data_IF_660122148076
#
_entry.id   IF_660122148076
#
_cell.length_a   1.000
_cell.length_b   1.000
_cell.length_c   1.000
_cell.angle_alpha   90.00
_cell.angle_beta   90.00
_cell.angle_gamma   90.00
#
_symmetry.space_group_name_H-M   'P 1'
#
loop_
_entity.id
_entity.type
_entity.pdbx_description
1 polymer ?
#
# COMPACT_ATOMS: atom_id res chain seq x y z
N UNK A 1 51.14 -5.42 9.03
CA UNK A 1 50.75 -6.68 8.65
C UNK A 1 49.73 -7.42 9.25
N UNK A 2 50.51 -7.92 10.73
CA UNK A 2 50.25 -8.92 11.55
C UNK A 2 49.03 -8.22 12.36
N UNK A 3 48.78 -7.06 12.50
CA UNK A 3 47.43 -6.55 13.30
C UNK A 3 46.11 -6.58 12.61
N UNK A 4 46.38 -6.77 10.80
CA UNK A 4 45.04 -6.69 10.03
C UNK A 4 44.36 -8.21 10.16
N UNK A 5 45.61 -8.77 10.07
CA UNK A 5 45.13 -10.40 10.14
C UNK A 5 44.58 -10.92 11.58
N UNK A 6 45.10 -10.02 12.36
CA UNK A 6 44.48 -10.04 13.93
C UNK A 6 43.13 -9.94 14.20
N UNK A 7 42.92 -8.32 13.65
CA UNK A 7 41.41 -7.83 13.84
C UNK A 7 40.62 -8.47 12.71
N UNK A 8 41.05 -9.21 11.21
CA UNK A 8 40.06 -9.69 10.63
C UNK A 8 39.54 -10.95 11.32
N UNK A 9 40.40 -11.58 12.20
CA UNK A 9 39.91 -12.72 12.58
C UNK A 9 39.11 -13.24 13.93
N UNK A 10 39.31 -11.51 14.70
CA UNK A 10 38.29 -11.00 15.49
C UNK A 10 36.88 -10.93 15.19
N UNK A 11 36.77 -10.67 14.09
CA UNK A 11 35.25 -10.25 13.89
C UNK A 11 35.03 -11.53 13.56
N UNK A 12 35.92 -12.24 12.71
CA UNK A 12 35.19 -13.75 11.56
C UNK A 12 35.29 -14.77 13.01
N UNK A 13 35.22 -14.65 14.27
CA UNK A 13 35.73 -15.44 15.75
C UNK A 13 34.27 -15.11 16.42
N UNK A 14 34.16 -13.61 16.38
CA UNK A 14 32.85 -13.20 16.74
C UNK A 14 31.42 -13.99 16.09
N UNK A 15 31.96 -13.49 14.92
CA UNK A 15 30.91 -14.18 13.89
C UNK A 15 30.53 -16.04 14.20
N UNK A 16 31.40 -16.23 14.34
CA UNK A 16 31.48 -17.77 14.92
C UNK A 16 30.66 -18.40 15.82
N UNK A 17 30.90 -17.40 16.99
CA UNK A 17 30.52 -17.39 18.46
C UNK A 17 28.72 -17.30 18.58
N UNK A 18 28.34 -15.45 17.40
CA UNK A 18 27.32 -15.49 17.56
C UNK A 18 26.35 -16.55 17.10
N UNK A 19 27.28 -17.07 15.45
CA UNK A 19 25.80 -18.29 14.94
C UNK A 19 25.90 -19.01 15.69
N UNK A 20 27.03 -19.63 16.13
CA UNK A 20 26.81 -21.38 17.00
C UNK A 20 25.38 -20.46 18.49
N UNK A 21 25.55 -19.77 19.09
CA UNK A 21 24.63 -19.32 20.39
C UNK A 21 23.07 -19.46 19.87
N UNK A 22 23.09 -18.55 18.58
CA UNK A 22 21.80 -18.82 17.78
C UNK A 22 21.23 -19.97 17.50
N UNK A 23 21.87 -20.85 16.99
CA UNK A 23 21.67 -22.34 16.81
C UNK A 23 21.53 -22.80 17.89
N UNK A 24 21.80 -22.72 19.14
CA UNK A 24 22.01 -23.51 20.44
C UNK A 24 20.43 -23.20 21.00
N UNK A 25 20.42 -21.86 20.57
CA UNK A 25 19.12 -20.95 21.33
C UNK A 25 17.70 -21.76 20.55
N UNK A 26 17.72 -21.77 19.05
CA UNK A 26 17.31 -22.41 17.82
C UNK A 26 16.70 -23.91 18.25
N UNK A 27 17.61 -24.33 18.54
CA UNK A 27 17.36 -25.95 18.54
C UNK A 27 17.12 -26.58 20.25
N UNK A 28 17.36 -25.67 21.67
CA UNK A 28 16.64 -25.40 22.63
C UNK A 28 15.38 -25.13 22.58
N UNK A 29 14.94 -24.46 21.78
CA UNK A 29 13.55 -23.98 21.91
C UNK A 29 12.59 -24.53 20.66
N UNK A 30 13.33 -25.84 20.08
CA UNK A 30 12.11 -26.46 19.25
C UNK A 30 12.01 -26.01 17.86
N UNK A 31 12.69 -24.78 17.60
CA UNK A 31 12.12 -23.98 16.63
C UNK A 31 11.70 -25.47 14.98
N UNK A 32 10.93 -25.24 14.39
CA UNK A 32 10.77 -26.21 13.12
C UNK A 32 11.28 -25.64 12.20
N UNK A 33 12.04 -26.39 11.50
CA UNK A 33 13.50 -26.02 10.59
C UNK A 33 13.27 -25.50 9.60
N UNK A 34 12.04 -25.03 9.22
CA UNK A 34 11.49 -23.90 8.23
C UNK A 34 12.04 -22.69 9.01
N UNK A 35 12.04 -21.76 10.20
CA UNK A 35 12.14 -21.24 10.58
C UNK A 35 13.58 -20.92 10.74
N UNK A 36 14.11 -21.99 11.33
CA UNK A 36 15.48 -21.91 11.54
C UNK A 36 16.41 -21.52 10.34
N UNK A 37 15.44 -22.21 8.98
CA UNK A 37 16.70 -21.81 7.74
C UNK A 37 16.21 -20.35 7.13
N UNK A 38 15.01 -19.70 7.69
CA UNK A 38 14.67 -18.61 7.24
C UNK A 38 15.21 -17.36 8.52
N UNK A 39 15.80 -17.60 9.60
CA UNK A 39 17.02 -17.39 10.57
C UNK A 39 18.25 -17.19 10.16
N UNK A 40 18.53 -18.31 9.52
CA UNK A 40 19.76 -18.53 9.18
C UNK A 40 19.82 -17.51 7.85
N UNK A 41 19.33 -17.83 7.05
CA UNK A 41 19.06 -16.54 5.73
C UNK A 41 19.33 -15.08 5.81
N UNK A 42 18.14 -14.47 7.12
CA UNK A 42 18.36 -13.11 7.40
C UNK A 42 19.71 -13.14 7.71
N UNK A 43 19.97 -13.64 8.93
CA UNK A 43 21.58 -13.79 9.88
C UNK A 43 22.64 -13.62 8.55
N UNK A 44 22.49 -14.28 7.54
CA UNK A 44 23.91 -14.29 6.67
C UNK A 44 23.55 -12.70 5.77
N UNK A 45 22.31 -12.51 5.38
CA UNK A 45 22.06 -11.28 4.73
C UNK A 45 22.34 -10.33 5.82
N UNK A 46 21.98 -10.04 7.03
CA UNK A 46 22.77 -8.72 7.86
C UNK A 46 24.03 -8.66 8.07
N UNK A 47 24.38 -10.20 8.27
CA UNK A 47 26.14 -9.69 8.20
C UNK A 47 26.84 -9.50 6.69
N UNK A 48 25.80 -9.68 5.84
CA UNK A 48 26.71 -9.37 4.45
C UNK A 48 26.74 -7.28 4.07
N UNK A 49 25.03 -7.20 4.62
CA UNK A 49 25.10 -6.24 4.39
C UNK A 49 25.66 -5.24 5.71
N UNK A 50 25.72 -5.37 7.03
CA UNK A 50 26.67 -4.41 8.14
C UNK A 50 27.73 -4.88 7.98
N UNK A 51 28.66 -5.98 7.91
CA UNK A 51 29.91 -6.71 8.42
C UNK A 51 30.07 -6.51 9.69
N UNK A 52 28.54 -7.35 10.79
CA UNK A 52 28.82 -7.54 12.01
C UNK A 52 28.46 -5.76 12.90
N UNK A 53 28.63 -4.45 12.17
CA UNK A 53 28.52 -3.67 12.72
C UNK A 53 27.21 -3.39 13.12
N UNK A 54 26.90 -3.34 14.50
CA UNK A 54 25.62 -2.71 14.93
C UNK A 54 25.48 -1.21 14.83
N UNK A 55 24.96 -0.58 13.67
CA UNK A 55 24.72 1.02 13.57
C UNK A 55 24.43 1.65 14.63
N UNK A 56 22.87 0.99 14.97
CA UNK A 56 22.13 1.39 16.19
C UNK A 56 23.11 1.73 17.43
N UNK A 57 23.91 0.47 18.10
CA UNK A 57 24.70 0.55 19.11
C UNK A 57 25.99 1.74 18.46
N UNK A 58 26.87 1.80 17.34
CA UNK A 58 27.79 2.58 17.33
C UNK A 58 27.11 4.10 17.21
N UNK A 59 26.41 4.71 16.82
CA UNK A 59 25.44 5.87 16.42
C UNK A 59 25.37 6.53 17.90
N UNK A 60 24.44 5.40 19.01
CA UNK A 60 24.01 6.02 20.29
C UNK A 60 25.47 5.97 21.19
N UNK A 61 26.36 5.53 20.74
CA UNK A 61 28.17 5.88 21.90
C UNK A 61 28.33 7.60 21.02
N UNK A 62 28.02 7.82 20.22
CA UNK A 62 28.61 9.82 19.70
C UNK A 62 27.67 10.46 20.66
N UNK A 63 28.12 11.63 20.54
CA UNK A 63 27.49 13.16 21.04
C UNK A 63 26.97 13.41 20.11
N UNK A 64 25.28 14.26 21.15
CA UNK A 64 24.24 14.13 20.27
C UNK A 64 24.30 14.37 18.72
N UNK A 65 24.83 15.99 18.91
CA UNK A 65 25.53 16.52 17.59
C UNK A 65 25.71 15.60 16.37
N UNK A 66 26.85 14.94 16.33
CA UNK A 66 27.49 13.86 15.76
C UNK A 66 26.31 12.91 15.30
N UNK A 67 25.65 12.42 16.04
CA UNK A 67 24.20 11.25 16.19
C UNK A 67 23.54 12.00 15.36
N UNK A 68 23.56 13.48 15.50
CA UNK A 68 22.15 13.87 14.17
C UNK A 68 22.54 14.26 13.10
N UNK A 69 24.24 14.57 12.66
CA UNK A 69 24.59 14.87 11.74
C UNK A 69 24.39 13.61 10.57
N UNK A 70 25.37 12.63 11.24
CA UNK A 70 25.13 11.25 10.78
C UNK A 70 23.67 10.27 10.21
N UNK A 71 22.75 10.65 11.27
CA UNK A 71 21.30 10.45 11.00
C UNK A 71 20.90 10.90 9.63
N UNK A 72 21.33 12.36 10.19
CA UNK A 72 20.54 13.23 8.86
C UNK A 72 21.44 13.19 7.50
N UNK A 73 22.41 12.53 7.33
CA UNK A 73 23.28 11.80 6.23
C UNK A 73 23.02 11.03 5.61
N UNK A 74 22.58 10.09 6.82
CA UNK A 74 22.32 8.27 6.09
C UNK A 74 20.69 8.52 5.72
N UNK A 75 19.64 9.16 6.59
CA UNK A 75 18.73 9.01 6.04
C UNK A 75 17.89 10.40 5.04
N UNK A 76 18.32 11.35 4.90
CA UNK A 76 17.80 12.63 4.42
C UNK A 76 17.79 12.65 2.79
N UNK A 77 18.72 11.79 2.69
CA UNK A 77 18.95 11.02 0.87
C UNK A 77 17.89 10.20 0.25
N UNK A 78 17.51 9.80 1.07
CA UNK A 78 16.61 8.47 1.39
C UNK A 78 15.09 8.70 1.71
N UNK A 79 14.72 9.65 2.17
CA UNK A 79 13.28 10.40 2.66
C UNK A 79 13.58 11.40 1.20
N UNK A 80 14.11 11.87 0.53
CA UNK A 80 14.02 12.63 -0.53
C UNK A 80 13.93 12.03 -1.90
N UNK A 81 14.19 10.71 -1.32
CA UNK A 81 13.24 9.50 -2.73
C UNK A 81 12.01 9.28 -2.89
N UNK A 82 11.42 9.78 -1.42
CA UNK A 82 9.86 9.36 -1.43
C UNK A 82 9.56 10.73 -1.68
N UNK A 83 8.72 10.94 -3.20
CA UNK A 83 8.03 12.23 -2.92
C UNK A 83 7.72 12.77 -1.77
N UNK A 84 6.66 12.72 -1.47
CA UNK A 84 5.66 12.74 -0.64
C UNK A 84 6.71 13.84 0.81
N UNK A 85 7.94 13.40 0.98
CA UNK A 85 8.97 14.16 1.78
C UNK A 85 9.41 15.43 1.13
N UNK A 86 10.04 15.81 -0.28
CA UNK A 86 10.58 16.76 -0.98
C UNK A 86 9.59 17.87 -0.59
N UNK A 87 8.58 17.99 -0.37
CA UNK A 87 7.42 19.14 -0.05
C UNK A 87 7.53 19.55 1.68
N UNK A 88 8.12 18.96 2.68
CA UNK A 88 8.40 19.08 3.99
C UNK A 88 9.08 20.10 4.30
N UNK A 89 9.19 20.65 5.45
CA UNK A 89 9.72 21.56 5.81
C UNK A 89 11.50 20.52 6.52
N UNK A 90 12.60 21.40 6.26
CA UNK A 90 14.03 20.80 6.89
C UNK A 90 13.78 20.25 8.08
N UNK A 91 13.43 21.20 9.21
CA UNK A 91 12.53 20.70 10.54
C UNK A 91 11.57 19.49 11.20
N UNK A 92 10.84 19.49 10.10
CA UNK A 92 10.20 17.80 10.37
C UNK A 92 10.87 17.08 9.54
N UNK A 93 11.51 17.22 8.56
CA UNK A 93 12.40 16.44 7.96
C UNK A 93 13.51 15.61 8.89
N UNK A 94 14.39 16.14 9.03
CA UNK A 94 15.18 16.19 10.46
C UNK A 94 14.53 15.56 11.73
N UNK A 95 13.13 15.61 12.27
CA UNK A 95 12.65 14.99 13.33
C UNK A 95 12.42 13.77 12.70
N UNK A 96 12.20 13.59 11.46
CA UNK A 96 11.71 12.24 11.45
C UNK A 96 13.14 11.40 11.26
N UNK A 97 14.35 12.16 10.24
CA UNK A 97 15.66 11.31 10.06
C UNK A 97 15.89 10.77 11.57
N UNK A 98 15.78 11.76 12.59
CA UNK A 98 16.40 11.56 14.21
C UNK A 98 15.11 9.81 14.53
N UNK A 99 14.26 9.71 14.18
CA UNK A 99 13.14 8.40 14.46
C UNK A 99 13.10 7.65 13.45
N UNK A 100 13.85 7.84 11.99
CA UNK A 100 13.59 6.71 10.95
C UNK A 100 14.45 5.53 11.92
N UNK A 101 14.52 3.83 11.45
CA UNK A 101 15.48 2.85 12.04
C UNK A 101 15.71 2.39 10.73
N UNK A 102 16.81 1.86 10.09
CA UNK A 102 16.93 0.46 9.25
C UNK A 102 16.28 -0.65 9.84
N UNK A 103 15.66 -1.35 8.36
CA UNK A 103 14.89 -2.50 8.71
C UNK A 103 15.63 -3.32 7.78
N UNK A 104 15.91 -4.64 7.55
CA UNK A 104 15.93 -5.94 6.62
C UNK A 104 15.69 -6.47 6.75
N UNK A 105 14.62 -7.35 5.69
CA UNK A 105 13.75 -8.29 5.25
C UNK A 105 14.58 -9.07 3.82
N UNK A 106 14.44 -10.22 4.26
CA UNK A 106 14.95 -11.56 3.35
C UNK A 106 13.89 -11.72 2.25
N UNK A 107 14.11 -12.53 1.34
CA UNK A 107 13.20 -12.90 0.46
C UNK A 107 12.07 -13.43 1.17
N UNK A 108 10.71 -13.55 0.67
CA UNK A 108 9.24 -14.56 0.70
C UNK A 108 9.08 -13.98 2.08
N UNK A 109 9.30 -12.80 2.23
CA UNK A 109 8.87 -12.33 3.92
C UNK A 109 7.54 -12.09 4.04
N UNK A 110 6.84 -12.27 4.78
CA UNK A 110 5.36 -11.80 5.06
C UNK A 110 5.82 -10.54 6.41
N UNK A 111 5.90 -9.20 5.40
CA UNK A 111 5.61 -7.73 6.38
C UNK A 111 4.56 -7.48 7.54
N UNK A 112 3.48 -7.92 6.55
CA UNK A 112 2.17 -7.81 7.17
C UNK A 112 0.90 -7.98 6.72
N UNK A 113 0.14 -8.41 6.64
CA UNK A 113 -1.07 -9.52 6.41
C UNK A 113 -2.27 -8.70 6.50
N UNK A 114 -3.45 -8.08 5.31
CA UNK A 114 -4.54 -7.87 5.76
C UNK A 114 -5.11 -7.90 6.96
N UNK A 115 -5.78 -7.18 7.82
CA UNK A 115 -6.31 -6.99 8.59
C UNK A 115 -5.52 -7.05 9.93
N UNK A 116 -4.05 -7.12 9.62
CA UNK A 116 -3.43 -6.96 11.37
C UNK A 116 -3.18 -5.42 11.42
N UNK A 117 -2.52 -5.24 12.56
CA UNK A 117 -2.05 -3.92 13.68
C UNK A 117 -1.10 -3.44 12.51
N UNK A 118 -1.22 -2.11 12.30
CA UNK A 118 0.15 -1.64 11.77
C UNK A 118 0.57 -0.67 12.67
N UNK A 119 2.19 -1.25 12.83
CA UNK A 119 2.89 -0.65 14.31
C UNK A 119 3.74 0.44 13.64
N UNK A 120 4.38 0.29 11.94
CA UNK A 120 5.45 0.93 11.79
C UNK A 120 4.90 1.29 10.31
N UNK A 121 5.29 2.48 9.69
CA UNK A 121 5.80 2.48 8.49
C UNK A 121 6.86 2.65 8.15
N UNK A 122 7.03 1.86 6.64
CA UNK A 122 8.23 1.38 5.98
C UNK A 122 8.38 2.05 4.46
N UNK A 123 9.56 2.73 4.26
CA UNK A 123 10.59 3.73 3.15
C UNK A 123 11.18 2.62 2.85
N UNK A 124 10.62 2.00 1.51
CA UNK A 124 11.82 1.17 0.42
C UNK A 124 12.92 1.72 -0.01
N UNK A 125 13.72 1.40 0.17
CA UNK A 125 15.12 2.09 -0.21
C UNK A 125 15.54 0.89 -1.62
N UNK A 126 15.93 -0.71 -1.18
CA UNK A 126 16.44 -1.62 -2.17
C UNK A 126 15.74 -2.33 -2.06
N UNK A 127 15.36 -3.01 -3.05
CA UNK A 127 13.97 -4.28 -3.47
C UNK A 127 13.07 -3.91 -3.77
N UNK A 128 12.17 -5.48 -4.04
CA UNK A 128 10.70 -5.30 -4.44
C UNK A 128 10.03 -6.10 -3.77
N UNK A 129 8.84 -5.07 -3.35
CA UNK A 129 7.39 -6.20 -2.58
C UNK A 129 6.52 -6.28 -3.65
N UNK A 130 5.96 -7.09 -3.21
CA UNK A 130 4.04 -7.28 -3.48
C UNK A 130 3.40 -6.84 -2.30
N UNK A 131 2.13 -6.25 -2.74
CA UNK A 131 0.95 -5.93 -1.91
C UNK A 131 -0.22 -6.57 -2.63
N UNK A 132 -1.03 -6.92 -1.75
CA UNK A 132 -1.76 -7.57 -2.72
C UNK A 132 -2.78 -7.24 -1.30
N UNK A 133 -4.25 -6.97 -1.87
CA UNK A 133 -5.35 -6.72 -0.82
C UNK A 133 -6.92 -7.38 -1.62
N UNK A 134 -7.36 -8.25 -0.91
CA UNK A 134 -8.73 -9.04 -1.08
C UNK A 134 -9.70 -7.66 -0.59
N UNK A 135 -9.78 -6.87 0.03
CA UNK A 135 -10.62 -5.80 0.59
C UNK A 135 -11.79 -6.12 1.64
N UNK A 136 -11.07 -7.23 2.68
CA UNK A 136 -11.67 -7.75 3.50
C UNK A 136 -12.32 -8.85 2.72
N UNK A 137 -11.61 -9.68 1.79
CA UNK A 137 -12.08 -11.04 1.26
C UNK A 137 -13.51 -11.16 0.77
N UNK A 138 -13.56 -9.76 -0.07
CA UNK A 138 -14.23 -9.74 -1.25
C UNK A 138 -14.39 -10.54 -2.62
N UNK A 139 -15.16 -11.72 -2.47
CA UNK A 139 -15.60 -11.93 -3.81
C UNK A 139 -15.62 -11.24 -5.10
N UNK A 140 -14.45 -11.65 -6.20
CA UNK A 140 -13.62 -11.01 -7.22
C UNK A 140 -13.21 -9.55 -7.26
N UNK A 141 -13.19 -9.47 -5.78
CA UNK A 141 -11.85 -8.02 -6.01
C UNK A 141 -10.35 -8.41 -5.65
N UNK A 142 -9.38 -8.36 -6.33
CA UNK A 142 -8.14 -8.92 -6.01
C UNK A 142 -7.35 -7.46 -6.38
N UNK A 143 -6.22 -6.87 -5.97
CA UNK A 143 -5.65 -5.87 -6.55
C UNK A 143 -4.16 -6.10 -6.00
N UNK A 144 -3.33 -6.23 -6.60
CA UNK A 144 -1.94 -6.57 -6.09
C UNK A 144 -0.86 -5.53 -7.15
N UNK A 145 0.05 -5.18 -6.86
CA UNK A 145 0.94 -4.02 -6.98
C UNK A 145 2.35 -4.44 -6.44
N UNK A 146 3.60 -3.61 -7.29
CA UNK A 146 4.66 -3.74 -6.80
C UNK A 146 5.43 -2.32 -6.71
N UNK A 147 5.37 -2.65 -5.04
CA UNK A 147 6.34 -1.59 -4.40
C UNK A 147 7.61 -1.78 -4.82
N UNK A 148 8.61 -0.48 -5.18
CA UNK A 148 10.33 -0.51 -5.34
C UNK A 148 10.42 0.41 -4.71
N UNK A 149 11.88 0.74 -4.77
CA UNK A 149 12.49 1.89 -4.35
C UNK A 149 11.87 3.17 -4.48
N UNK A 150 11.39 4.02 -3.16
CA UNK A 150 10.31 5.18 -3.45
C UNK A 150 9.37 5.47 -3.06
N UNK A 151 8.96 4.24 -2.83
CA UNK A 151 7.63 3.86 -2.52
C UNK A 151 7.49 3.80 -0.91
N UNK A 152 6.60 3.54 -0.19
CA UNK A 152 6.31 3.40 1.49
C UNK A 152 4.91 2.02 1.08
N UNK A 153 5.08 1.72 2.40
CA UNK A 153 4.00 1.13 2.98
C UNK A 153 3.54 1.51 4.40
N UNK A 154 2.21 0.84 5.07
CA UNK A 154 1.98 1.32 6.30
C UNK A 154 1.21 2.67 6.18
N UNK A 155 0.37 3.20 5.27
CA UNK A 155 -0.10 4.45 5.03
C UNK A 155 -1.44 5.01 5.62
N UNK A 156 -2.07 3.93 6.45
CA UNK A 156 -3.01 3.79 7.24
C UNK A 156 -2.85 4.59 8.68
N UNK A 157 -0.69 3.86 9.61
CA UNK A 157 -0.71 4.90 10.00
C UNK A 157 0.01 6.73 10.28
N UNK A 158 -0.73 7.30 9.16
CA UNK A 158 -0.24 8.60 8.46
C UNK A 158 -1.72 9.50 9.53
N UNK A 159 -3.04 8.54 8.63
CA UNK A 159 -4.00 9.23 8.90
C UNK A 159 -4.45 8.97 10.44
N UNK A 160 -3.89 7.32 11.14
CA UNK A 160 -4.15 7.37 12.62
C UNK A 160 -3.56 9.14 13.59
N UNK A 161 -2.20 8.83 13.20
CA UNK A 161 -1.37 9.98 13.81
C UNK A 161 -1.83 11.06 13.98
N UNK A 162 -2.43 11.89 12.79
CA UNK A 162 -2.78 12.98 12.70
C UNK A 162 -4.17 13.55 13.33
N UNK A 163 -4.88 11.98 13.32
CA UNK A 163 -6.08 12.79 14.28
C UNK A 163 -6.27 12.95 15.58
N UNK A 164 -6.48 14.44 15.43
CA UNK A 164 -7.17 15.00 16.97
C UNK A 164 -7.03 14.26 18.55
N UNK A 165 -7.11 12.86 18.02
CA UNK A 165 -8.32 12.12 19.06
C UNK A 165 -7.75 10.10 18.83
N UNK A 166 -6.73 10.55 18.66
CA UNK A 166 -6.45 8.76 18.09
C UNK A 166 -6.88 7.86 19.35
N UNK A 167 -7.49 6.66 18.51
CA UNK A 167 -7.70 5.67 19.53
C UNK A 167 -6.63 5.28 20.16
N UNK A 168 -6.11 4.57 20.92
CA UNK A 168 -5.51 3.80 21.37
C UNK A 168 -5.17 2.71 20.61
N UNK A 169 -5.73 1.68 19.89
CA UNK A 169 -5.80 0.73 18.74
C UNK A 169 -4.98 1.38 18.01
N UNK A 170 -3.95 0.52 17.71
CA UNK A 170 -3.26 0.89 16.19
C UNK A 170 -4.27 0.51 15.16
N UNK A 171 -4.17 1.30 13.75
CA UNK A 171 -5.02 1.29 12.58
C UNK A 171 -4.36 -0.46 11.89
N UNK A 172 -5.74 -0.98 11.37
CA UNK A 172 -5.62 -2.48 10.73
C UNK A 172 -4.74 -2.06 8.99
N UNK A 173 -4.32 -3.34 9.25
CA UNK A 173 -3.70 -3.06 7.29
C UNK A 173 -4.82 -3.50 6.42
N UNK A 174 -4.85 -2.43 5.07
CA UNK A 174 -5.95 -2.69 4.60
C UNK A 174 -5.38 -3.87 3.31
N UNK A 175 -3.64 -4.26 3.01
CA UNK A 175 -3.25 -4.93 2.58
C UNK A 175 -2.10 -6.03 2.46
N UNK A 176 -2.35 -7.26 2.46
CA UNK A 176 -0.69 -7.91 2.55
C UNK A 176 0.42 -7.66 1.93
N UNK A 177 1.55 -7.44 2.71
CA UNK A 177 2.75 -7.02 1.78
C UNK A 177 3.76 -8.09 2.23
N UNK A 178 4.82 -8.70 1.02
CA UNK A 178 5.29 -9.90 1.20
C UNK A 178 6.59 -9.24 0.17
N UNK A 179 7.62 -9.81 0.54
CA UNK A 179 8.93 -9.43 0.10
C UNK A 179 8.77 -10.00 -1.10
N UNK A 180 9.75 -9.88 -2.10
CA UNK A 180 9.92 -10.49 -3.61
C UNK A 180 11.46 -10.53 -3.90
N UNK A 181 12.37 -9.84 -3.14
CA UNK A 181 13.41 -9.90 -3.27
C UNK A 181 14.22 -9.46 -1.65
N UNK A 182 15.61 -9.72 -1.28
CA UNK A 182 16.11 -8.98 -0.31
C UNK A 182 15.68 -7.11 -0.43
N UNK A 183 15.49 -7.09 0.89
CA UNK A 183 14.37 -5.75 0.64
C UNK A 183 15.16 -4.77 1.75
N UNK A 184 15.90 -3.37 1.65
CA UNK A 184 15.99 -2.56 2.61
C UNK A 184 15.28 -1.51 2.97
N UNK A 185 14.41 -1.24 4.08
CA UNK A 185 13.80 -0.10 4.31
C UNK A 185 14.19 0.79 5.56
N UNK A 186 13.51 1.93 5.61
CA UNK A 186 13.46 2.41 6.93
C UNK A 186 12.03 2.17 7.17
N UNK A 187 12.44 1.67 8.43
CA UNK A 187 11.08 1.65 9.64
C UNK A 187 10.60 2.92 10.72
N UNK A 188 9.74 3.98 10.41
CA UNK A 188 9.14 4.94 11.40
C UNK A 188 8.03 4.26 11.93
N UNK A 189 8.22 4.36 13.10
CA UNK A 189 6.97 3.37 14.45
C UNK A 189 6.43 4.41 14.36
N UNK A 190 4.96 3.67 14.89
CA UNK A 190 3.49 4.78 15.44
C UNK A 190 3.91 5.27 16.26
N UNK A 191 4.21 5.07 17.21
CA UNK A 191 4.52 6.55 18.47
C UNK A 191 5.82 7.09 18.17
N UNK A 192 6.55 6.90 17.32
CA UNK A 192 7.42 8.08 16.49
C UNK A 192 6.67 9.38 15.77
N UNK A 193 5.77 8.44 14.99
CA UNK A 193 5.14 9.44 14.07
C UNK A 193 4.42 10.19 14.74
N UNK A 194 3.28 9.30 15.61
CA UNK A 194 2.60 10.30 16.64
C UNK A 194 2.83 11.64 16.96
N UNK A 195 4.41 11.04 17.49
CA UNK A 195 4.94 12.15 18.67
C UNK A 195 5.77 13.59 17.05
N UNK A 196 5.85 12.92 16.41
CA UNK A 196 6.00 14.35 14.89
C UNK A 196 5.12 14.60 14.90
N UNK A 197 3.86 14.26 14.51
CA UNK A 197 2.55 14.71 14.15
C UNK A 197 2.15 15.51 15.11
N UNK A 198 2.07 15.48 16.86
CA UNK A 198 1.97 16.06 17.80
C UNK A 198 2.61 17.79 17.66
N UNK A 199 4.11 17.63 16.91
CA UNK A 199 4.79 18.72 17.14
C UNK A 199 5.03 19.26 15.85
N UNK A 200 4.52 18.83 14.80
CA UNK A 200 4.61 19.72 13.37
C UNK A 200 3.65 20.00 12.54
N UNK A 201 3.04 21.22 12.97
CA UNK A 201 1.67 21.93 12.46
C UNK A 201 1.70 21.39 10.94
N UNK A 202 2.65 22.06 10.12
CA UNK A 202 2.73 21.63 8.83
C UNK A 202 2.78 20.04 8.26
N UNK A 203 2.75 19.23 9.22
CA UNK A 203 2.21 18.05 8.46
C UNK A 203 0.29 17.62 8.51
N UNK A 204 -0.21 18.97 8.88
CA UNK A 204 -1.50 19.30 8.85
C UNK A 204 -1.93 20.31 7.31
N UNK A 205 -1.05 20.65 6.44
CA UNK A 205 -1.43 21.30 5.85
C UNK A 205 -2.23 20.74 4.32
N UNK A 206 -2.60 21.44 3.99
CA UNK A 206 -3.99 21.06 2.55
C UNK A 206 -2.52 20.36 1.59
N UNK A 207 -1.62 21.11 1.24
CA UNK A 207 -0.59 20.37 0.33
C UNK A 207 -0.02 19.13 0.19
N UNK A 208 0.13 18.63 1.52
CA UNK A 208 0.86 17.33 1.91
C UNK A 208 -0.77 16.30 2.39
N UNK A 209 -1.43 16.73 2.40
CA UNK A 209 -2.91 15.72 2.13
C UNK A 209 -3.46 15.79 0.16
N UNK A 210 -3.04 16.58 -0.17
CA UNK A 210 -3.15 16.35 -1.85
C UNK A 210 -1.91 15.11 -2.40
N UNK A 211 -0.93 15.21 -1.83
CA UNK A 211 0.50 14.52 -1.76
C UNK A 211 0.24 13.36 -1.47
N UNK A 212 -0.04 13.26 -0.36
CA UNK A 212 -0.49 11.94 0.18
C UNK A 212 -1.68 10.95 -0.23
N UNK A 213 -3.03 11.72 -0.93
CA UNK A 213 -3.79 10.99 -1.88
C UNK A 213 -3.46 10.43 -2.81
N UNK A 214 -2.29 11.41 -3.58
CA UNK A 214 -1.58 11.04 -4.89
C UNK A 214 -0.78 9.81 -4.79
N UNK A 215 0.08 9.32 -3.62
CA UNK A 215 1.25 9.14 -3.21
C UNK A 215 0.44 7.20 -2.77
N UNK A 216 -0.87 7.96 -2.11
CA UNK A 216 -1.36 6.15 -1.16
C UNK A 216 -2.23 5.21 -2.28
N UNK A 217 -1.32 4.13 -1.71
CA UNK A 217 -2.59 2.91 -2.85
C UNK A 217 -3.48 2.90 -2.71
N UNK A 218 -4.38 2.63 -1.32
CA UNK A 218 -5.55 2.99 -1.00
C UNK A 218 -6.41 4.03 -1.90
N UNK A 219 -6.36 5.30 -1.43
CA UNK A 219 -6.26 6.62 -2.70
C UNK A 219 -6.53 5.81 -3.63
N UNK A 220 -5.32 5.74 -4.62
CA UNK A 220 -5.12 5.73 -6.04
C UNK A 220 -6.50 4.14 -6.12
N UNK A 221 -6.48 3.08 -5.90
CA UNK A 221 -7.42 2.07 -5.69
C UNK A 221 -8.54 2.41 -5.55
N UNK A 222 -9.20 3.46 -4.53
CA UNK A 222 -10.47 3.52 -4.09
C UNK A 222 -10.63 4.56 -5.48
N UNK A 223 -9.96 5.29 -5.89
CA UNK A 223 -10.40 6.50 -6.94
C UNK A 223 -10.66 5.47 -8.24
N UNK A 224 -9.68 4.45 -8.70
CA UNK A 224 -9.80 3.65 -9.75
C UNK A 224 -11.64 2.99 -9.63
N UNK A 225 -11.45 2.57 -8.49
CA UNK A 225 -12.59 2.03 -8.27
C UNK A 225 -14.03 2.53 -8.62
N UNK A 226 -13.69 4.08 -8.02
CA UNK A 226 -15.01 4.90 -8.02
C UNK A 226 -15.65 5.50 -9.55
N UNK A 227 -14.24 6.19 -10.55
CA UNK A 227 -14.43 6.14 -11.64
C UNK A 227 -15.15 4.79 -12.49
N UNK A 228 -14.28 3.81 -12.00
CA UNK A 228 -15.26 2.31 -12.85
C UNK A 228 -16.48 2.26 -13.02
N UNK A 229 -17.16 2.43 -11.36
CA UNK A 229 -18.24 2.52 -10.91
C UNK A 229 -19.23 3.33 -11.53
N UNK A 230 -18.67 4.33 -11.91
CA UNK A 230 -19.28 5.95 -12.32
C UNK A 230 -19.58 5.51 -13.80
N UNK A 231 -18.40 4.97 -14.42
CA UNK A 231 -18.83 4.67 -16.17
C UNK A 231 -19.74 3.32 -16.29
N UNK A 232 -19.14 2.65 -14.94
CA UNK A 232 -20.28 1.47 -15.30
C UNK A 232 -22.02 2.04 -15.12
N UNK A 233 -22.46 2.94 -14.55
CA UNK A 233 -23.54 3.38 -14.43
C UNK A 233 -24.17 4.52 -15.60
N UNK A 234 -22.58 5.17 -16.45
CA UNK A 234 -23.04 5.55 -16.91
C UNK A 234 -23.47 5.22 -18.45
N UNK A 235 -22.47 4.34 -19.06
CA UNK A 235 -22.41 3.26 -19.73
C UNK A 235 -23.79 2.21 -19.66
N UNK A 236 -24.84 2.02 -18.36
CA UNK A 236 -25.82 1.05 -18.54
C UNK A 236 -26.85 2.58 -18.98
N UNK A 237 -26.69 3.32 -18.23
CA UNK A 237 -28.03 4.50 -18.56
C UNK A 237 -27.87 4.95 -20.06
N UNK A 238 -26.99 4.96 -20.63
CA UNK A 238 -26.40 5.34 -22.09
C UNK A 238 -26.99 4.18 -23.01
N UNK A 239 -27.26 2.95 -22.72
CA UNK A 239 -27.39 1.74 -22.99
C UNK A 239 -29.05 1.33 -22.75
N UNK A 240 -29.51 1.64 -21.55
CA UNK A 240 -30.87 1.94 -21.64
C UNK A 240 -31.27 3.15 -22.23
N UNK A 241 -31.20 4.28 -22.10
CA UNK A 241 -31.07 5.41 -23.50
C UNK A 241 -31.53 4.82 -25.05
N UNK A 242 -30.10 4.54 -25.02
CA UNK A 242 -30.01 4.01 -26.47
C UNK A 242 -31.46 2.82 -27.27
N UNK A 243 -32.05 2.24 -26.31
CA UNK A 243 -32.86 0.87 -26.08
C UNK A 243 -34.21 1.67 -25.94
N UNK A 244 -34.73 2.63 -25.41
CA UNK A 244 -35.58 3.27 -25.49
C UNK A 244 -35.87 4.15 -26.57
N UNK A 245 -34.71 4.45 -27.41
CA UNK A 245 -34.65 5.15 -28.32
C UNK A 245 -35.23 4.33 -29.84
N UNK A 246 -34.20 3.12 -29.58
CA UNK A 246 -34.56 1.96 -30.59
C UNK A 246 -36.29 1.61 -30.33
N UNK A 247 -36.80 1.19 -29.58
CA UNK A 247 -38.17 1.10 -29.21
C UNK A 247 -39.44 2.02 -29.52
N UNK A 248 -39.14 3.31 -29.13
CA UNK A 248 -39.97 4.36 -29.74
C UNK A 248 -39.45 4.64 -31.31
N UNK A 249 -38.41 4.56 -31.96
CA UNK A 249 -38.29 4.29 -33.29
C UNK A 249 -39.27 3.33 -34.27
N UNK A 250 -39.08 2.14 -32.98
CA UNK A 250 -39.64 1.02 -33.83
C UNK A 250 -41.67 0.88 -33.84
N UNK A 251 -41.65 1.62 -32.80
CA UNK A 251 -43.16 1.71 -32.64
C UNK A 251 -44.40 2.81 -33.50
N UNK A 252 -43.23 4.06 -33.62
CA UNK A 252 -43.17 5.06 -34.21
C UNK A 252 -43.83 4.17 -35.93
N UNK A 253 -42.24 3.63 -36.83
CA UNK A 253 -42.81 2.78 -37.60
C UNK A 253 -43.63 1.70 -37.92
N UNK A 254 -44.19 1.40 -36.89
CA UNK A 254 -45.12 0.44 -36.67
C UNK A 254 -46.31 1.28 -36.87
N UNK A 255 -46.66 2.55 -36.09
CA UNK A 255 -47.56 3.09 -36.13
C UNK A 255 -48.02 3.77 -37.99
N UNK A 256 -46.36 4.18 -38.04
CA UNK A 256 -46.87 4.77 -39.59
C UNK A 256 -47.01 3.25 -40.59
N UNK A 257 -47.30 2.56 -40.45
CA UNK A 257 -47.32 0.95 -41.05
C UNK A 257 -49.00 0.75 -40.83
N UNK A 258 -49.49 1.28 -42.02
CA UNK A 258 -51.00 1.12 -41.68
C UNK A 258 -51.17 -0.16 -42.81
N UNK A 259 -50.74 -1.27 -42.64
CA UNK A 259 -50.91 -2.26 -43.87
C UNK A 259 -51.13 -4.07 -43.09
N UNK A 260 -50.93 -4.63 -43.53
CA UNK A 260 -50.40 -6.04 -43.29
C UNK A 260 -49.57 -6.95 -42.91
N UNK A 261 -48.40 -6.07 -43.28
CA UNK A 261 -47.04 -6.49 -43.79
C UNK A 261 -46.44 -5.53 -43.04
N UNK A 262 -45.04 -5.83 -42.08
CA UNK A 262 -44.40 -5.02 -41.85
C UNK A 262 -43.16 -4.27 -42.98
N UNK A 263 -43.82 -2.99 -42.35
CA UNK A 263 -42.81 -2.37 -43.45
C UNK A 263 -41.00 -2.41 -43.05
N UNK A 264 -40.14 -2.13 -44.21
CA UNK A 264 -38.78 -2.46 -44.36
C UNK A 264 -38.11 -2.24 -43.07
N UNK A 265 -38.35 -0.62 -43.26
CA UNK A 265 -37.94 0.13 -41.70
C UNK A 265 -38.16 -0.42 -40.45
N UNK A 266 -39.39 -1.14 -40.19
CA UNK A 266 -39.81 -1.49 -39.20
C UNK A 266 -38.70 -2.87 -38.54
N UNK A 267 -38.78 -3.77 -39.44
CA UNK A 267 -37.85 -4.79 -39.36
C UNK A 267 -36.59 -4.10 -39.44
N UNK A 268 -35.91 -3.18 -39.89
CA UNK A 268 -34.27 -2.60 -39.92
C UNK A 268 -33.67 -2.31 -38.25
N UNK A 269 -35.23 -1.56 -37.87
CA UNK A 269 -35.75 -1.33 -36.08
C UNK A 269 -35.58 -2.19 -35.15
N UNK A 270 -36.61 -3.24 -35.58
CA UNK A 270 -36.71 -4.46 -34.68
C UNK A 270 -35.13 -4.87 -34.76
N UNK A 271 -34.53 -5.70 -35.66
CA UNK A 271 -32.70 -6.32 -35.59
C UNK A 271 -32.02 -5.32 -34.99
N UNK A 272 -32.05 -3.99 -34.47
CA UNK A 272 -31.25 -3.12 -34.04
C UNK A 272 -31.70 -2.93 -33.05
N UNK A 273 -32.90 -2.98 -32.60
CA UNK A 273 -33.23 -2.84 -31.04
C UNK A 273 -32.76 -4.40 -30.53
N UNK A 274 -33.06 -6.07 -31.09
CA UNK A 274 -32.80 -6.66 -30.98
C UNK A 274 -31.56 -7.18 -30.85
N UNK A 275 -30.49 -6.65 -31.27
CA UNK A 275 -29.09 -6.66 -31.83
C UNK A 275 -28.24 -5.66 -29.96
N UNK A 276 -29.10 -4.64 -29.69
CA UNK A 276 -28.57 -4.00 -28.90
C UNK A 276 -29.23 -4.61 -27.37
N UNK A 277 -30.28 -5.32 -27.35
CA UNK A 277 -31.03 -6.64 -26.00
C UNK A 277 -29.70 -7.32 -26.19
N UNK A 278 -29.45 -8.15 -26.84
CA UNK A 278 -28.73 -9.47 -26.79
C UNK A 278 -27.26 -8.39 -26.31
N UNK A 279 -26.80 -7.23 -26.69
CA UNK A 279 -25.62 -7.13 -26.28
C UNK A 279 -25.77 -6.85 -24.92
N UNK A 280 -26.79 -6.19 -24.00
CA UNK A 280 -27.28 -5.76 -23.36
C UNK A 280 -27.36 -7.28 -22.12
N UNK A 281 -27.84 -8.71 -22.76
CA UNK A 281 -27.72 -9.50 -22.19
C UNK A 281 -26.53 -10.39 -22.07
N UNK A 282 -25.29 -10.18 -23.11
CA UNK A 282 -24.55 -10.42 -22.79
C UNK A 282 -23.38 -9.89 -21.76
N UNK A 283 -23.19 -8.98 -21.61
CA UNK A 283 -22.54 -7.88 -20.89
C UNK A 283 -23.52 -8.29 -19.24
N UNK A 284 -24.29 -8.94 -18.94
CA UNK A 284 -24.73 -9.24 -18.10
C UNK A 284 -24.37 -10.56 -17.42
N UNK A 285 -24.59 -11.47 -18.85
CA UNK A 285 -24.76 -12.90 -18.28
C UNK A 285 -22.89 -13.35 -18.11
N UNK A 286 -22.24 -12.48 -18.74
CA UNK A 286 -21.02 -13.10 -17.99
C UNK A 286 -20.43 -12.87 -16.64
N UNK A 287 -21.74 -11.88 -16.05
CA UNK A 287 -21.82 -11.76 -14.62
C UNK A 287 -22.92 -12.90 -13.53
N UNK A 288 -24.03 -13.74 -14.36
CA UNK A 288 -24.98 -14.16 -14.17
C UNK A 288 -24.52 -16.05 -13.70
N UNK A 289 -23.54 -16.50 -14.49
CA UNK A 289 -23.26 -17.58 -14.06
C UNK A 289 -22.52 -17.96 -12.87
N UNK A 290 -22.97 -16.93 -11.73
CA UNK A 290 -21.92 -17.16 -10.57
C UNK A 290 -22.79 -16.75 -9.21
N UNK A 291 -23.64 -15.79 -9.18
CA UNK A 291 -24.46 -15.01 -7.64
C UNK A 291 -26.08 -15.10 -8.67
N UNK A 292 -26.76 -15.56 -7.38
CA UNK A 292 -28.22 -14.92 -7.43
C UNK A 292 -28.27 -13.24 -6.85
N UNK A 293 -29.05 -12.48 -7.41
CA UNK A 293 -29.40 -11.28 -7.21
C UNK A 293 -30.03 -10.78 -5.67
N UNK A 294 -29.11 -9.69 -4.89
CA UNK A 294 -29.46 -8.61 -4.05
C UNK A 294 -28.22 -7.99 -3.32
N UNK A 295 -27.39 -7.75 -4.30
CA UNK A 295 -26.33 -6.29 -2.95
C UNK A 295 -26.10 -5.29 -4.03
N UNK A 296 -26.11 -4.08 -3.90
CA UNK A 296 -26.02 -2.97 -4.53
C UNK A 296 -24.36 -3.18 -4.42
N UNK A 297 -23.50 -2.64 -6.05
CA UNK A 297 -21.92 -2.73 -5.73
C UNK A 297 -21.39 -1.77 -4.76
N UNK A 298 -21.71 -2.66 -3.71
CA UNK A 298 -20.51 -2.15 -2.17
C UNK A 298 -19.58 -1.33 -2.79
N UNK A 299 -19.28 0.28 -3.00
CA UNK A 299 -18.45 0.83 -3.46
C UNK A 299 -17.05 0.18 -2.26
N UNK A 300 -16.39 0.81 -2.55
CA UNK A 300 -15.34 0.67 -1.80
C UNK A 300 -15.28 1.37 -0.83
N UNK A 301 -14.99 1.27 0.08
CA UNK A 301 -15.22 2.48 1.70
C UNK A 301 -14.25 3.38 1.29
N UNK A 302 -14.71 4.59 1.32
CA UNK A 302 -13.90 6.03 0.97
C UNK A 302 -12.56 5.53 2.43
N UNK A 303 -11.44 5.71 1.60
CA UNK A 303 -10.30 5.49 2.96
C UNK A 303 -10.96 6.87 3.56
N UNK A 304 -10.40 6.32 4.68
CA UNK A 304 -10.41 7.42 6.16
C UNK A 304 -9.26 8.72 5.71
N UNK A 305 -10.10 9.75 5.71
CA UNK A 305 -8.90 11.19 5.30
C UNK A 305 -8.78 11.52 6.81
N UNK A 306 -6.99 11.72 6.71
CA UNK A 306 -6.82 12.37 7.84
C UNK A 306 -7.17 13.47 8.12
N UNK A 307 -7.33 13.64 9.57
CA UNK A 307 -8.15 15.25 10.02
C UNK A 307 -6.77 16.04 9.84
N UNK A 308 -6.69 16.96 9.17
CA UNK A 308 -6.05 18.05 9.61
C UNK A 308 -5.93 19.45 9.86
N UNK A 309 -7.38 19.23 10.36
CA UNK A 309 -7.72 20.57 10.91
C UNK A 309 -7.62 20.81 12.02
N UNK A 310 -6.22 21.57 12.32
CA UNK A 310 -5.63 22.46 13.06
C UNK A 310 -6.64 23.23 13.84
N UNK A 311 -6.86 23.16 14.95
CA UNK A 311 -7.98 24.41 15.42
C UNK A 311 -7.38 25.71 15.27
N UNK A 312 -8.42 26.28 14.20
CA UNK A 312 -8.02 27.37 14.37
C UNK A 312 -8.98 28.30 15.90
N UNK A 313 -7.88 28.06 17.07
CA UNK A 313 -8.62 28.50 18.21
C UNK A 313 -7.11 29.00 18.37
N UNK A 314 -7.28 30.76 17.90
CA UNK A 314 -7.23 32.08 18.95
C UNK A 314 -8.14 32.46 19.84
#
# INVERSE_FOLDING_TARGET
MQTYLQSTTTTLEEMRVKRRDAEYQMSHRLLPDSHRQQIRQYEQYKWQETRGVDEDNLICNLPKDLRRDIKRHLCLALLMRVPMFEKMDEQLLDAMCDRLKPVLYTEESCIVREGDPVDEMLFIMRGKLLTVTTNGGRTGFFNSEYLKAGDFCGEELLTWALDPNPSSNLPTSTRTVQTLSEVEAFALKADDLKFVASQFRRLHSKQLRHTFRFYSQQWRTWAACFIQAAWRRYSKRKLEESLREDENRLQDALAKAGGSSPSLGATIYASRFAANALRAIRRNGTRKSRVPERLPPMLLQKPAEPDFTAEERN
#
